data_IF_191381062854
#
_entry.id   IF_191381062854
#
_cell.length_a   1.000
_cell.length_b   1.000
_cell.length_c   1.000
_cell.angle_alpha   90.00
_cell.angle_beta   90.00
_cell.angle_gamma   90.00
#
_symmetry.space_group_name_H-M   'P 1'
#
loop_
_entity.id
_entity.type
_entity.pdbx_description
1 polymer ?
#
# COMPACT_ATOMS: atom_id res chain seq x y z
N UNK A 1 13.77 1.22 -16.76
CA UNK A 1 13.11 0.55 -15.48
C UNK A 1 11.47 -0.40 -16.66
N UNK A 2 11.48 -1.15 -15.92
CA UNK A 2 10.63 -2.85 -16.54
C UNK A 2 9.45 -2.07 -15.96
N UNK A 3 8.54 -2.29 -16.10
CA UNK A 3 7.06 -2.69 -15.50
C UNK A 3 7.63 -3.46 -13.94
N UNK A 4 8.20 -4.30 -13.79
CA UNK A 4 7.80 -4.99 -12.59
C UNK A 4 8.80 -4.56 -11.45
N UNK A 5 10.05 -3.64 -11.79
CA UNK A 5 10.83 -2.62 -11.23
C UNK A 5 9.48 -0.99 -10.55
N UNK A 6 8.67 -1.26 -11.82
CA UNK A 6 7.57 -0.01 -11.17
C UNK A 6 6.90 -0.49 -10.54
N UNK A 7 6.10 -1.39 -10.65
CA UNK A 7 5.45 -2.54 -9.36
C UNK A 7 6.25 -2.15 -7.95
N UNK A 8 7.18 -3.17 -7.75
CA UNK A 8 7.90 -3.13 -6.95
C UNK A 8 8.09 -1.90 -5.88
N UNK A 9 8.51 -0.80 -6.69
CA UNK A 9 8.28 0.59 -6.28
C UNK A 9 7.28 0.92 -6.06
N UNK A 10 6.33 1.66 -6.75
CA UNK A 10 4.65 1.12 -5.99
C UNK A 10 4.31 0.77 -4.83
N UNK A 11 4.42 -0.60 -4.86
CA UNK A 11 4.59 -1.42 -3.44
C UNK A 11 5.05 -0.93 -2.59
N UNK A 12 6.60 -0.46 -2.82
CA UNK A 12 7.44 0.13 -1.30
C UNK A 12 6.92 1.29 -0.67
N UNK A 13 5.82 2.43 -1.78
CA UNK A 13 5.75 3.50 -1.83
C UNK A 13 4.24 3.38 -0.78
N UNK A 14 3.23 2.33 -1.43
CA UNK A 14 1.75 1.98 -0.55
C UNK A 14 2.32 1.45 0.80
N UNK A 15 3.42 0.51 1.07
CA UNK A 15 3.68 -0.04 2.27
C UNK A 15 3.90 0.89 3.33
N UNK A 16 4.72 2.47 3.01
CA UNK A 16 5.30 3.59 3.34
C UNK A 16 3.77 4.15 3.86
N UNK A 17 2.71 4.53 2.89
CA UNK A 17 1.65 5.31 3.46
C UNK A 17 0.55 4.62 4.27
N UNK A 18 0.62 3.36 4.02
CA UNK A 18 -0.08 2.32 5.32
C UNK A 18 0.61 2.34 6.62
N UNK A 19 2.09 2.21 6.67
CA UNK A 19 2.56 2.66 7.81
C UNK A 19 2.71 4.14 8.96
N UNK A 20 2.39 4.89 7.74
CA UNK A 20 2.45 6.06 7.80
C UNK A 20 0.80 6.52 8.49
N UNK A 21 0.10 5.98 7.74
CA UNK A 21 -1.71 6.25 9.19
C UNK A 21 -1.69 5.34 9.67
N UNK A 22 -0.92 4.22 10.10
CA UNK A 22 -1.42 3.20 11.07
C UNK A 22 -0.96 4.34 12.30
N UNK A 23 0.57 4.99 12.02
CA UNK A 23 0.85 5.79 13.17
C UNK A 23 0.31 6.81 13.30
N UNK A 24 -0.42 7.27 12.38
CA UNK A 24 -1.12 8.77 12.60
C UNK A 24 -2.55 7.84 13.29
N UNK A 25 -2.97 6.72 13.15
CA UNK A 25 -4.05 6.52 14.43
C UNK A 25 -3.43 6.00 16.08
N UNK A 26 -2.04 5.92 16.34
CA UNK A 26 -1.38 6.27 17.60
C UNK A 26 -1.52 7.47 18.32
N UNK A 27 -2.20 8.36 17.26
CA UNK A 27 -1.87 9.99 17.89
C UNK A 27 -3.11 9.94 19.37
N UNK A 28 -3.10 10.36 20.54
CA UNK A 28 -4.37 11.05 21.05
C UNK A 28 -5.01 11.80 20.90
N UNK A 29 -4.76 12.22 20.00
CA UNK A 29 -5.18 13.69 20.30
C UNK A 29 -5.48 13.91 18.65
N UNK A 30 -5.88 12.57 17.60
CA UNK A 30 -6.49 12.30 16.50
C UNK A 30 -8.04 12.49 17.09
N UNK A 31 -8.83 13.53 16.40
CA UNK A 31 -10.37 13.06 16.05
C UNK A 31 -10.85 11.80 15.83
N UNK A 32 -12.19 11.68 15.80
CA UNK A 32 -12.49 10.63 15.96
C UNK A 32 -12.88 11.06 14.41
N UNK A 33 -13.22 11.63 13.42
CA UNK A 33 -13.58 11.87 12.03
C UNK A 33 -12.17 11.43 11.62
N UNK A 34 -10.80 12.00 11.86
CA UNK A 34 -9.51 11.88 11.51
C UNK A 34 -9.18 10.33 11.61
N UNK A 35 -9.34 9.84 12.46
CA UNK A 35 -9.85 8.32 12.33
C UNK A 35 -10.31 7.52 11.76
N UNK A 36 -11.40 8.09 11.57
CA UNK A 36 -12.39 7.03 10.40
C UNK A 36 -11.65 7.30 9.21
N UNK A 37 -11.26 8.55 8.79
CA UNK A 37 -10.30 9.01 7.26
C UNK A 37 -9.09 7.92 7.24
N UNK A 38 -8.39 7.64 8.06
CA UNK A 38 -7.14 6.89 8.28
C UNK A 38 -7.29 5.71 8.16
N UNK A 39 -8.39 5.54 8.79
CA UNK A 39 -9.40 3.91 8.57
C UNK A 39 -9.91 3.71 6.98
N UNK A 40 -10.26 4.46 6.47
CA UNK A 40 -10.21 4.41 5.30
C UNK A 40 -9.65 4.20 4.37
N UNK A 41 -8.63 5.01 4.06
CA UNK A 41 -7.22 5.61 3.79
C UNK A 41 -6.25 4.08 3.71
N UNK A 42 -6.54 3.06 5.11
CA UNK A 42 -5.92 2.15 5.34
C UNK A 42 -6.32 0.98 4.54
N UNK A 43 -7.62 1.44 4.53
CA UNK A 43 -8.16 -0.39 3.65
C UNK A 43 -7.87 0.17 2.51
N UNK A 44 -8.44 1.37 1.64
CA UNK A 44 -7.87 1.46 0.22
C UNK A 44 -6.44 1.10 -0.09
N UNK A 45 -5.46 1.69 0.88
CA UNK A 45 -4.04 1.29 0.28
C UNK A 45 -4.09 -0.67 0.76
N UNK A 46 -4.09 -1.18 1.22
CA UNK A 46 -4.25 -2.32 1.38
C UNK A 46 -5.18 -3.12 0.60
N UNK A 47 -5.99 -2.84 -0.14
CA UNK A 47 -6.44 -3.70 -1.03
C UNK A 47 -5.96 -3.45 -2.54
N UNK A 48 -5.10 -1.83 -2.95
CA UNK A 48 -4.78 -1.76 -3.89
C UNK A 48 -3.42 -2.21 -3.62
N UNK A 49 -2.16 -2.54 -2.31
CA UNK A 49 -1.11 -3.45 -2.53
C UNK A 49 -1.87 -4.82 -2.73
N UNK A 50 -2.85 -5.45 -2.79
CA UNK A 50 -3.34 -6.66 -2.61
C UNK A 50 -3.14 -6.74 -4.31
N UNK A 51 -3.75 -5.58 -5.50
CA UNK A 51 -3.45 -5.87 -6.57
C UNK A 51 -2.40 -5.86 -7.63
N UNK A 52 -1.45 -5.04 -6.74
CA UNK A 52 -0.21 -4.60 -7.34
C UNK A 52 0.64 -6.34 -6.77
N UNK A 53 0.56 -6.99 -5.61
CA UNK A 53 1.33 -8.35 -5.22
C UNK A 53 1.09 -9.03 -6.51
N UNK A 54 -0.13 -9.05 -6.68
CA UNK A 54 -0.94 -10.38 -7.80
C UNK A 54 -0.06 -9.57 -8.97
N UNK A 55 -0.13 -8.26 -9.71
CA UNK A 55 0.36 -8.18 -10.51
C UNK A 55 2.31 -8.55 -10.74
N UNK A 56 2.51 -8.20 -9.37
CA UNK A 56 4.12 -8.40 -9.62
C UNK A 56 4.15 -10.21 -9.42
N UNK A 57 3.65 -11.04 -9.02
CA UNK A 57 3.81 -12.29 -9.21
C UNK A 57 3.61 -12.39 -10.54
N UNK A 58 2.29 -12.39 -11.29
CA UNK A 58 2.72 -12.72 -12.66
C UNK A 58 3.48 -11.72 -13.33
N UNK A 59 3.75 -10.40 -13.43
CA UNK A 59 5.60 -10.30 -14.01
C UNK A 59 6.45 -11.09 -13.38
N UNK A 60 6.93 -11.40 -12.86
CA UNK A 60 7.74 -12.08 -12.43
C UNK A 60 7.77 -13.63 -12.81
N UNK A 61 6.35 -14.57 -12.64
CA UNK A 61 6.74 -15.59 -13.65
C UNK A 61 7.08 -15.59 -15.01
N UNK A 62 6.60 -14.46 -15.59
CA UNK A 62 7.01 -13.98 -17.24
C UNK A 62 8.49 -14.11 -17.71
N UNK A 63 9.18 -14.05 -16.27
CA UNK A 63 10.44 -13.08 -16.93
C UNK A 63 11.22 -14.69 -16.57
N UNK A 64 10.48 -15.62 -15.36
CA UNK A 64 11.32 -16.71 -14.96
C UNK A 64 11.30 -18.01 -15.86
N UNK A 65 10.26 -17.34 -17.38
CA UNK A 65 9.93 -18.74 -18.51
C UNK A 65 11.03 -18.38 -19.60
#
# INVERSE_FOLDING_TARGET
MTELEKVEREITTLEGSVRSSTRALENPDLSAEGARRERASIALYRQHLGDLITKRDDLQSLVSD
#
